data_IF_024752704932
#
_entry.id   IF_024752704932
#
_cell.length_a   1.000
_cell.length_b   1.000
_cell.length_c   1.000
_cell.angle_alpha   90.00
_cell.angle_beta   90.00
_cell.angle_gamma   90.00
#
_symmetry.space_group_name_H-M   'P 1'
#
loop_
_entity.id
_entity.type
_entity.pdbx_description
1 polymer ?
#
# COMPACT_ATOMS: atom_id res chain seq x y z
N UNK A 1 -63.82 9.56 -19.50
CA UNK A 1 -62.78 9.87 -20.79
C UNK A 1 -61.22 9.95 -19.95
N UNK A 2 -60.70 9.28 -19.67
CA UNK A 2 -59.42 8.66 -20.52
C UNK A 2 -58.85 9.37 -21.03
N UNK A 3 -57.79 9.74 -20.03
CA UNK A 3 -56.41 10.38 -21.39
C UNK A 3 -55.75 10.21 -20.34
N UNK A 4 -54.59 9.14 -20.55
CA UNK A 4 -53.26 9.01 -21.49
C UNK A 4 -52.28 9.50 -19.91
N UNK A 5 -51.16 8.30 -19.67
CA UNK A 5 -50.28 7.88 -19.94
C UNK A 5 -49.20 8.77 -20.68
N UNK A 6 -47.95 8.42 -20.65
CA UNK A 6 -46.91 9.33 -20.78
C UNK A 6 -46.47 9.81 -19.25
N UNK A 7 -45.29 9.81 -18.90
CA UNK A 7 -43.91 9.68 -18.62
C UNK A 7 -43.06 8.61 -18.75
N UNK A 8 -42.79 7.69 -19.30
CA UNK A 8 -41.36 7.28 -18.74
C UNK A 8 -40.41 7.58 -19.01
N UNK A 9 -39.23 7.44 -18.45
CA UNK A 9 -37.79 7.66 -18.76
C UNK A 9 -37.49 8.90 -18.18
N UNK A 10 -36.90 8.23 -17.00
CA UNK A 10 -34.59 8.75 -16.59
C UNK A 10 -34.12 7.88 -16.33
N UNK A 11 -33.91 6.64 -16.56
CA UNK A 11 -32.92 5.84 -16.74
C UNK A 11 -31.57 6.38 -16.83
N UNK A 12 -30.63 6.67 -16.01
CA UNK A 12 -29.28 6.78 -15.99
C UNK A 12 -28.98 7.28 -15.14
N UNK A 13 -27.21 6.77 -14.65
CA UNK A 13 -26.63 7.04 -13.48
C UNK A 13 -26.62 5.99 -11.97
N UNK A 14 -26.11 4.53 -12.14
CA UNK A 14 -25.03 4.25 -11.70
C UNK A 14 -24.02 4.06 -12.77
N UNK A 15 -22.76 5.24 -13.06
CA UNK A 15 -22.07 4.65 -14.18
C UNK A 15 -20.85 3.60 -13.03
N UNK A 16 -20.56 2.35 -13.29
CA UNK A 16 -19.26 2.13 -12.98
C UNK A 16 -18.79 2.90 -12.66
N UNK A 17 -18.28 3.61 -11.79
CA UNK A 17 -17.21 3.88 -11.12
C UNK A 17 -16.15 2.63 -11.48
N UNK A 18 -15.49 2.30 -12.51
CA UNK A 18 -14.04 2.04 -12.77
C UNK A 18 -13.23 2.58 -11.57
N UNK A 19 -12.51 1.56 -10.51
CA UNK A 19 -11.75 2.14 -9.29
C UNK A 19 -10.80 2.86 -9.79
N UNK A 20 -10.82 4.36 -9.43
CA UNK A 20 -10.11 5.33 -9.82
C UNK A 20 -8.99 5.10 -9.34
N UNK A 21 -8.11 4.09 -9.43
CA UNK A 21 -7.02 3.50 -8.77
C UNK A 21 -5.79 5.30 -8.79
N UNK A 22 -6.77 5.85 -7.97
CA UNK A 22 -5.44 7.52 -7.19
C UNK A 22 -4.47 6.86 -6.78
N UNK A 23 -3.31 7.31 -7.51
CA UNK A 23 -1.53 7.03 -7.33
C UNK A 23 -1.82 7.32 -5.77
N UNK A 24 -0.94 6.69 -4.83
CA UNK A 24 -0.70 6.57 -3.73
C UNK A 24 -0.27 7.58 -3.20
N UNK A 25 -0.64 9.01 -2.43
CA UNK A 25 -0.79 10.34 -2.11
C UNK A 25 -0.28 10.59 -0.55
N UNK A 26 0.08 11.54 -0.20
CA UNK A 26 0.61 11.47 1.28
C UNK A 26 1.69 10.76 1.34
N UNK A 27 2.03 9.85 2.66
CA UNK A 27 3.27 9.36 3.60
C UNK A 27 3.23 8.31 2.43
N UNK A 28 2.25 7.63 1.66
CA UNK A 28 2.02 5.83 1.12
C UNK A 28 2.89 6.78 -0.12
N UNK A 29 2.63 7.77 -0.95
CA UNK A 29 3.37 8.36 -1.86
C UNK A 29 4.95 8.77 -1.91
N UNK A 30 5.30 9.18 -0.42
CA UNK A 30 6.30 9.66 -0.33
C UNK A 30 6.97 8.08 -0.03
N UNK A 31 7.16 7.33 1.05
CA UNK A 31 7.80 5.45 0.78
C UNK A 31 7.87 4.83 -0.74
N UNK A 32 7.01 5.17 -0.80
CA UNK A 32 7.11 4.47 -2.45
C UNK A 32 8.34 5.06 -3.60
N UNK A 33 8.04 6.51 -3.62
CA UNK A 33 9.13 7.13 -4.07
C UNK A 33 10.58 6.96 -3.43
N UNK A 34 10.74 6.93 -1.88
CA UNK A 34 11.81 6.58 -1.42
C UNK A 34 12.35 5.35 -1.29
N UNK A 35 11.55 4.14 -1.85
CA UNK A 35 11.66 2.96 -1.79
C UNK A 35 12.81 3.24 -3.72
N UNK A 36 12.09 3.69 -4.65
CA UNK A 36 12.35 3.63 -6.26
C UNK A 36 13.81 4.37 -5.66
N UNK A 37 14.11 5.79 -5.22
CA UNK A 37 14.95 6.74 -5.52
C UNK A 37 15.90 5.50 -4.85
N UNK A 38 16.13 4.68 -3.82
CA UNK A 38 16.55 3.65 -2.82
C UNK A 38 17.12 2.45 -4.07
N UNK A 39 16.38 2.45 -5.34
CA UNK A 39 16.86 0.89 -5.95
C UNK A 39 16.02 0.35 -5.53
N UNK A 40 14.55 -0.10 -4.54
CA UNK A 40 14.11 -1.02 -4.09
C UNK A 40 12.44 -0.88 -5.43
N UNK A 41 12.69 -1.01 -5.99
CA UNK A 41 12.12 -1.73 -7.41
C UNK A 41 11.44 -2.69 -7.08
N UNK A 42 10.09 -2.88 -6.53
CA UNK A 42 9.34 -4.39 -5.80
C UNK A 42 8.54 -4.76 -7.26
N UNK A 43 8.34 -6.09 -7.59
CA UNK A 43 7.13 -6.63 -8.42
C UNK A 43 5.88 -6.39 -8.35
N UNK A 44 5.42 -5.84 -7.50
CA UNK A 44 4.07 -6.12 -6.83
C UNK A 44 3.59 -4.49 -6.83
N UNK A 45 2.08 -4.77 -6.95
CA UNK A 45 1.51 -3.29 -7.32
C UNK A 45 1.97 -2.16 -5.78
N UNK A 46 1.78 -0.72 -6.15
CA UNK A 46 2.23 -0.26 -5.05
C UNK A 46 1.42 -0.13 -3.46
N UNK A 47 0.15 -0.92 -4.11
CA UNK A 47 -0.92 -1.07 -2.97
C UNK A 47 -0.04 -1.86 -1.72
N UNK A 48 -0.25 -3.18 -2.51
CA UNK A 48 1.07 -4.33 -1.95
C UNK A 48 2.11 -3.85 -1.58
N UNK A 49 2.82 -3.17 -1.95
CA UNK A 49 4.11 -2.66 -1.43
C UNK A 49 3.88 -1.48 -0.31
N UNK A 50 2.94 -0.70 -0.48
CA UNK A 50 2.81 -0.03 1.01
C UNK A 50 1.87 -0.96 2.06
N UNK A 51 1.31 -1.92 1.92
CA UNK A 51 0.45 -2.39 2.83
C UNK A 51 1.82 -3.50 3.62
N UNK A 52 2.53 -3.85 2.69
CA UNK A 52 4.17 -4.75 3.14
C UNK A 52 4.75 -3.90 4.16
N UNK A 53 4.92 -2.19 3.90
CA UNK A 53 5.74 -1.56 4.92
C UNK A 53 5.02 -1.06 5.69
N UNK A 54 3.92 -0.85 6.07
CA UNK A 54 3.29 -0.97 6.95
C UNK A 54 2.56 -2.14 8.27
N UNK A 55 2.98 -2.80 7.54
CA UNK A 55 3.27 -4.51 8.18
C UNK A 55 4.54 -4.47 8.93
N UNK A 56 5.73 -3.40 8.55
CA UNK A 56 6.41 -3.53 9.69
C UNK A 56 6.91 -3.19 10.30
N UNK A 57 5.54 -2.35 10.58
CA UNK A 57 5.27 -1.08 11.70
C UNK A 57 4.38 -2.45 12.29
N UNK A 58 3.83 -3.43 12.44
CA UNK A 58 2.43 -4.52 13.38
C UNK A 58 3.66 -5.18 14.00
N UNK A 59 4.77 -5.66 13.18
CA UNK A 59 6.02 -6.50 13.57
C UNK A 59 6.53 -5.95 15.13
N UNK A 60 6.62 -4.97 14.95
CA UNK A 60 7.61 -4.08 15.80
C UNK A 60 6.75 -3.66 17.08
N UNK A 61 5.32 -3.44 16.72
CA UNK A 61 4.29 -3.51 17.50
C UNK A 61 4.11 -4.49 18.52
N UNK A 62 3.93 -5.70 18.07
CA UNK A 62 4.14 -7.01 18.44
C UNK A 62 5.37 -7.63 19.28
N UNK A 63 6.70 -6.87 19.14
CA UNK A 63 7.57 -7.17 19.91
C UNK A 63 8.68 -7.85 19.63
N UNK A 64 8.96 -7.79 18.10
CA UNK A 64 9.83 -8.22 17.15
C UNK A 64 11.31 -7.55 17.09
N UNK A 65 12.55 -8.17 17.51
CA UNK A 65 13.81 -7.59 17.18
C UNK A 65 13.63 -6.72 15.62
N UNK A 66 14.69 -5.56 15.70
CA UNK A 66 14.90 -5.54 14.51
C UNK A 66 15.23 -6.18 13.29
N UNK A 67 15.90 -7.19 13.84
CA UNK A 67 16.31 -8.27 13.23
C UNK A 67 15.48 -9.37 13.25
N UNK A 68 14.23 -9.89 13.71
CA UNK A 68 13.56 -10.36 13.35
C UNK A 68 12.33 -9.80 12.98
N UNK A 69 12.30 -8.57 12.93
CA UNK A 69 11.36 -8.33 12.05
C UNK A 69 12.27 -8.24 10.22
N UNK A 70 13.49 -8.18 10.17
CA UNK A 70 14.18 -7.90 8.80
C UNK A 70 13.65 -9.57 7.88
N UNK A 71 14.30 -10.59 9.13
CA UNK A 71 13.73 -11.65 8.76
C UNK A 71 12.13 -11.90 8.24
N UNK A 72 11.56 -11.45 9.20
CA UNK A 72 9.83 -11.55 8.96
C UNK A 72 9.57 -10.55 7.48
N UNK A 73 10.16 -9.57 7.27
CA UNK A 73 9.90 -9.12 5.82
C UNK A 73 10.20 -9.71 4.74
N UNK A 74 12.04 -10.47 4.77
CA UNK A 74 12.44 -11.06 3.71
C UNK A 74 11.31 -12.13 3.50
N UNK A 75 10.76 -13.03 4.41
CA UNK A 75 9.82 -14.34 4.23
C UNK A 75 8.88 -14.03 3.69
N UNK A 76 8.38 -12.48 3.98
CA UNK A 76 7.15 -12.13 3.53
C UNK A 76 6.78 -11.46 1.78
N UNK A 77 8.67 -11.40 1.93
CA UNK A 77 8.63 -10.59 0.48
C UNK A 77 9.57 -11.86 -0.68
N UNK A 78 8.68 -12.46 -1.68
CA UNK A 78 9.59 -13.23 -2.47
C UNK A 78 10.56 -12.37 -2.93
N UNK A 79 11.58 -12.85 -3.08
CA UNK A 79 12.99 -12.15 -3.79
C UNK A 79 13.66 -10.84 -2.87
N UNK A 80 13.52 -11.13 -2.40
CA UNK A 80 14.77 -9.96 -1.06
C UNK A 80 15.48 -10.77 -0.71
N UNK A 81 16.33 -10.14 -0.37
CA UNK A 81 18.04 -10.27 0.16
C UNK A 81 17.65 -10.58 1.57
N UNK A 82 18.44 -10.51 2.76
CA UNK A 82 18.42 -10.02 3.71
C UNK A 82 18.71 -8.34 3.91
N UNK A 83 19.71 -7.46 2.68
CA UNK A 83 19.97 -6.55 2.57
C UNK A 83 18.94 -5.51 2.32
N UNK A 84 18.13 -6.61 1.40
CA UNK A 84 17.31 -5.67 0.79
C UNK A 84 15.77 -5.44 1.63
N UNK A 85 15.43 -6.60 2.51
CA UNK A 85 14.63 -6.71 3.51
C UNK A 85 14.82 -5.53 4.43
N UNK A 86 16.05 -5.81 4.93
CA UNK A 86 16.39 -4.27 5.79
C UNK A 86 16.49 -2.96 5.47
N UNK A 87 16.66 -2.51 3.98
CA UNK A 87 16.21 -1.22 3.61
C UNK A 87 15.08 -1.19 3.50
N UNK A 88 14.18 -2.12 3.58
CA UNK A 88 13.32 -2.27 3.02
C UNK A 88 12.22 -1.70 4.36
N UNK A 89 12.86 -2.43 5.50
CA UNK A 89 12.26 -2.36 6.85
C UNK A 89 12.13 -0.76 7.75
N UNK A 90 13.71 -0.64 7.37
CA UNK A 90 14.21 1.04 7.59
C UNK A 90 13.53 2.14 6.74
N UNK A 91 13.26 1.80 6.00
CA UNK A 91 12.40 3.20 4.79
C UNK A 91 10.61 2.90 5.58
N UNK A 92 10.64 1.69 5.44
CA UNK A 92 8.93 1.65 6.22
C UNK A 92 8.84 2.27 7.77
N UNK A 93 10.34 1.85 8.59
CA UNK A 93 9.72 2.23 10.21
C UNK A 93 10.21 4.18 9.85
N UNK A 94 10.60 4.71 9.22
CA UNK A 94 11.14 5.95 9.19
C UNK A 94 9.99 6.70 8.38
N UNK A 95 9.06 6.34 7.84
CA UNK A 95 8.07 6.76 6.89
C UNK A 95 6.64 6.49 7.93
N UNK A 96 5.94 5.15 8.88
CA UNK A 96 5.20 4.95 8.80
C UNK A 96 5.31 4.67 10.89
N UNK A 97 6.53 4.63 10.94
CA UNK A 97 6.32 4.46 12.68
C UNK A 97 8.10 4.69 13.42
N UNK A 98 8.21 6.15 13.00
CA UNK A 98 9.70 6.45 13.78
C UNK A 98 9.61 6.44 14.89
N UNK A 99 8.91 5.65 15.74
CA UNK A 99 9.09 6.01 17.12
C UNK A 99 10.19 4.30 17.73
N UNK A 100 9.79 3.12 16.53
CA UNK A 100 10.78 2.47 16.35
C UNK A 100 11.93 2.18 15.81
N UNK A 101 12.66 3.47 15.19
CA UNK A 101 14.15 3.63 14.74
C UNK A 101 14.96 3.32 15.17
#
# INVERSE_FOLDING_TARGET
MKRLLLLAGLSAMVGLAAPAHAAPSGVDGQFLATLSGAGLSHRASDQATVSAGRAVCQLMDAGLSPMDTVVAVQATNPGFTIQTAGQFAAISTAHYCPEHM
#
